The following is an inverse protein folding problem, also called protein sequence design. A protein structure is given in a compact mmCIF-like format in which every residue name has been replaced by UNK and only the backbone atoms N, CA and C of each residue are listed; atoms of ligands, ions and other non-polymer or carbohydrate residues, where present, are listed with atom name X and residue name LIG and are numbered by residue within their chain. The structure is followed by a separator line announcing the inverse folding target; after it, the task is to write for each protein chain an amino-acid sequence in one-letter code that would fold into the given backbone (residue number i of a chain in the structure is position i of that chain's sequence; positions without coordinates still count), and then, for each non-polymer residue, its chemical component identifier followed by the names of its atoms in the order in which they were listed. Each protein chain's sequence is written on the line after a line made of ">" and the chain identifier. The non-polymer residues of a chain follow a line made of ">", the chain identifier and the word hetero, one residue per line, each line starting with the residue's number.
data_IF_911460401001
#
_entry.id   IF_911460401001
#
_cell.length_a   1.000
_cell.length_b   1.000
_cell.length_c   1.000
_cell.angle_alpha   90.00
_cell.angle_beta   90.00
_cell.angle_gamma   90.00
#
_symmetry.space_group_name_H-M   'P 1'
#
loop_
_entity.id
_entity.type
_entity.pdbx_description
1 polymer ?
#
# COMPACT_ATOMS: atom_id res chain seq x y z
N UNK A 1 -41.54 -1.32 23.02
CA UNK A 1 -39.82 -0.86 23.74
C UNK A 1 -38.51 -2.26 23.09
N UNK A 2 -39.51 -3.29 23.44
CA UNK A 2 -38.28 -4.28 23.30
C UNK A 2 -38.25 -4.71 22.12
N UNK A 3 -38.98 -4.36 21.40
CA UNK A 3 -39.10 -4.87 19.71
C UNK A 3 -37.94 -3.81 19.31
N UNK A 4 -38.15 -2.33 18.90
CA UNK A 4 -37.32 -1.46 18.96
C UNK A 4 -35.88 -1.51 18.94
N UNK A 5 -35.77 -2.18 20.29
CA UNK A 5 -34.58 -2.01 20.81
C UNK A 5 -33.49 -3.74 19.98
N UNK A 6 -34.46 -4.60 19.75
CA UNK A 6 -34.11 -5.05 18.80
C UNK A 6 -33.39 -5.14 17.56
N UNK A 7 -34.20 -4.41 16.89
CA UNK A 7 -33.84 -3.85 15.38
C UNK A 7 -32.98 -2.65 15.08
N UNK A 8 -32.07 -1.89 16.69
CA UNK A 8 -31.69 -1.46 16.78
C UNK A 8 -30.18 -1.53 16.95
N UNK A 9 -30.00 -2.61 17.61
CA UNK A 9 -28.73 -3.10 17.65
C UNK A 9 -27.65 -3.52 16.41
N UNK A 10 -28.28 -4.25 15.56
CA UNK A 10 -27.62 -4.52 14.23
C UNK A 10 -27.03 -3.15 13.61
N UNK A 11 -27.88 -2.06 13.65
CA UNK A 11 -27.52 -1.07 13.37
C UNK A 11 -26.48 -0.02 13.67
N UNK A 12 -26.61 -0.25 15.18
CA UNK A 12 -25.56 0.35 16.00
C UNK A 12 -24.27 -0.74 15.57
N UNK A 13 -23.77 -1.64 15.73
CA UNK A 13 -23.19 -2.87 15.83
C UNK A 13 -22.30 -2.28 14.08
N UNK A 14 -23.23 -2.50 13.14
CA UNK A 14 -22.18 -1.94 11.57
C UNK A 14 -22.08 -0.40 11.77
N UNK A 15 -23.00 0.40 12.59
CA UNK A 15 -22.74 2.42 12.52
C UNK A 15 -20.89 2.02 13.44
N UNK A 16 -20.83 0.79 14.42
CA UNK A 16 -19.65 1.73 14.80
C UNK A 16 -18.53 0.75 14.50
N UNK A 17 -18.40 -0.36 13.27
CA UNK A 17 -17.65 -0.81 12.46
C UNK A 17 -16.78 0.29 11.51
N UNK A 18 -18.35 0.50 10.81
CA UNK A 18 -18.22 2.10 9.82
C UNK A 18 -17.35 3.18 10.72
N UNK A 19 -17.13 3.45 11.82
CA UNK A 19 -16.54 4.17 12.91
C UNK A 19 -15.07 3.68 13.25
N UNK A 20 -14.89 2.32 13.35
CA UNK A 20 -13.81 1.47 13.75
C UNK A 20 -12.68 1.45 12.42
N UNK A 21 -13.56 1.66 10.87
CA UNK A 21 -12.87 1.41 9.31
C UNK A 21 -12.35 2.94 9.48
N UNK A 22 -12.92 4.16 9.26
CA UNK A 22 -12.29 5.43 9.41
C UNK A 22 -11.52 5.43 10.43
N UNK A 23 -11.47 4.93 11.54
CA UNK A 23 -10.18 5.04 12.92
C UNK A 23 -8.91 4.38 11.97
N UNK A 24 -9.12 3.14 11.32
CA UNK A 24 -8.28 2.37 10.99
C UNK A 24 -7.87 3.17 9.75
N UNK A 25 -8.80 3.63 8.44
CA UNK A 25 -8.08 4.20 7.53
C UNK A 25 -7.27 5.61 7.93
N UNK A 26 -7.70 6.40 8.57
CA UNK A 26 -7.19 7.40 9.35
C UNK A 26 -5.55 7.18 9.91
N UNK A 27 -5.78 6.04 10.72
CA UNK A 27 -4.54 5.60 11.40
C UNK A 27 -3.40 5.28 10.21
N UNK A 28 -3.91 4.51 9.07
CA UNK A 28 -3.04 3.87 7.99
C UNK A 28 -2.86 5.34 7.00
N UNK A 29 -3.39 6.53 7.25
CA UNK A 29 -3.41 7.54 6.35
C UNK A 29 -2.05 8.54 7.42
N UNK A 30 -2.07 8.82 8.59
CA UNK A 30 -1.17 9.02 9.66
C UNK A 30 0.55 8.74 9.42
N UNK A 31 0.05 7.20 9.24
CA UNK A 31 1.42 6.10 9.65
C UNK A 31 1.84 6.21 7.84
N UNK A 32 1.24 4.92 7.46
CA UNK A 32 1.99 3.84 6.32
C UNK A 32 1.82 4.45 5.28
N UNK A 33 1.22 5.43 4.81
CA UNK A 33 1.21 6.58 3.69
C UNK A 33 2.84 7.78 3.69
N UNK A 34 3.12 8.30 5.07
CA UNK A 34 3.92 9.34 4.41
C UNK A 34 5.02 9.00 3.88
N UNK A 35 5.56 7.64 3.66
CA UNK A 35 7.23 7.09 2.92
C UNK A 35 7.65 7.69 1.96
N UNK A 36 6.20 7.79 0.96
CA UNK A 36 6.64 8.31 -0.36
C UNK A 36 7.08 9.29 -0.75
N UNK A 37 6.67 10.38 -0.01
CA UNK A 37 7.11 11.51 -0.02
C UNK A 37 8.36 11.56 0.75
N UNK A 38 9.01 10.99 1.75
CA UNK A 38 9.91 11.21 2.49
C UNK A 38 11.50 11.54 1.76
N UNK A 39 11.51 10.99 0.55
CA UNK A 39 13.13 11.25 -0.05
C UNK A 39 12.68 12.73 -0.68
N UNK A 40 11.59 12.97 -1.07
CA UNK A 40 11.38 14.46 -1.91
C UNK A 40 11.68 15.54 -0.83
N UNK A 41 10.99 15.38 0.50
CA UNK A 41 11.54 16.47 1.89
C UNK A 41 12.92 16.54 2.25
N UNK A 42 13.77 15.04 2.48
CA UNK A 42 15.22 14.97 2.65
C UNK A 42 15.65 15.30 1.68
N UNK A 43 15.36 15.40 0.62
CA UNK A 43 16.23 16.40 -0.84
C UNK A 43 15.99 17.68 -0.50
N UNK A 44 15.10 18.18 0.36
CA UNK A 44 14.78 19.72 -0.12
C UNK A 44 14.18 20.35 -1.39
N UNK A 45 13.49 19.01 -1.83
CA UNK A 45 12.80 19.55 -3.54
C UNK A 45 11.27 20.00 -3.09
N UNK A 46 10.75 19.52 -1.51
CA UNK A 46 9.10 19.87 -1.23
C UNK A 46 9.25 20.28 -0.06
N UNK A 47 8.25 21.28 0.56
CA UNK A 47 8.55 21.55 1.97
C UNK A 47 7.49 20.47 3.05
N UNK A 48 7.91 19.98 4.03
CA UNK A 48 6.68 18.99 4.55
C UNK A 48 5.24 18.80 4.72
N UNK A 49 4.88 20.11 5.14
CA UNK A 49 3.35 20.86 4.75
C UNK A 49 2.83 20.22 3.41
N UNK A 50 3.64 20.43 2.53
CA UNK A 50 3.13 20.67 0.87
C UNK A 50 3.19 18.91 0.53
N UNK A 51 4.64 18.29 1.06
CA UNK A 51 4.10 16.91 0.85
C UNK A 51 3.22 16.57 1.56
N UNK A 52 3.06 16.82 2.74
CA UNK A 52 1.31 16.23 3.49
C UNK A 52 0.41 16.34 2.95
N UNK A 53 0.31 17.53 1.98
CA UNK A 53 -1.03 17.65 1.14
C UNK A 53 -1.49 16.71 -0.03
N UNK A 54 -0.03 16.14 -1.03
CA UNK A 54 0.07 15.57 -1.64
C UNK A 54 -0.13 14.21 -1.58
N UNK A 55 0.81 13.49 -0.43
CA UNK A 55 0.35 12.16 0.16
C UNK A 55 -1.15 12.41 0.20
N UNK A 56 -1.85 12.92 1.06
CA UNK A 56 -3.40 12.96 1.37
C UNK A 56 -4.03 12.68 0.10
N UNK A 57 -3.64 13.78 -0.67
CA UNK A 57 -4.64 13.44 -2.00
C UNK A 57 -4.56 13.00 -3.03
N UNK A 58 -2.98 12.20 -3.49
CA UNK A 58 -2.73 11.26 -4.02
C UNK A 58 -3.02 9.61 -3.46
N UNK A 59 -2.69 9.79 -2.31
CA UNK A 59 -3.27 8.32 -1.66
C UNK A 59 -4.67 8.17 -1.68
N UNK A 60 -5.45 9.05 -1.51
CA UNK A 60 -7.01 8.98 -1.25
C UNK A 60 -7.57 8.93 -2.85
N UNK A 61 -6.64 9.42 -4.19
CA UNK A 61 -7.33 9.19 -4.83
C UNK A 61 -6.58 7.57 -5.77
N UNK A 62 -5.78 6.94 -4.97
CA UNK A 62 -5.11 5.74 -5.09
C UNK A 62 -5.97 4.72 -4.35
N UNK A 63 -6.72 5.25 -3.01
CA UNK A 63 -7.20 3.83 -2.44
C UNK A 63 -8.69 3.60 -3.34
N UNK A 64 -9.77 5.09 -4.05
CA UNK A 64 -10.92 4.65 -4.53
C UNK A 64 -10.04 4.15 -5.74
N UNK A 65 -9.44 4.58 -6.67
CA UNK A 65 -8.96 3.96 -8.08
C UNK A 65 -8.39 1.91 -7.61
N UNK A 66 -7.87 1.56 -6.78
CA UNK A 66 -6.92 0.47 -6.84
C UNK A 66 -7.33 -0.42 -5.64
N UNK A 67 -8.24 0.03 -4.72
CA UNK A 67 -8.39 -1.00 -3.29
C UNK A 67 -9.04 -1.90 -3.72
N UNK A 68 -9.80 -2.01 -4.70
CA UNK A 68 -10.89 -3.17 -4.72
C UNK A 68 -10.19 -4.67 -4.04
N UNK A 69 -8.99 -5.05 -5.09
CA UNK A 69 -8.52 -6.25 -4.53
C UNK A 69 -7.81 -6.87 -3.50
N UNK A 70 -7.52 -5.82 -2.57
CA UNK A 70 -6.38 -6.34 -1.73
C UNK A 70 -8.12 -6.27 -0.40
N UNK A 71 -8.80 -5.21 -0.71
CA UNK A 71 -10.13 -5.15 0.12
C UNK A 71 -10.49 -6.69 0.56
N UNK A 72 -10.96 -7.56 -0.87
CA UNK A 72 -11.82 -8.18 -0.89
C UNK A 72 -11.10 -10.03 -0.16
N UNK A 73 -9.87 -9.63 -0.67
CA UNK A 73 -8.81 -10.64 0.24
C UNK A 73 -8.60 -10.33 1.73
N UNK A 74 -8.99 -9.30 2.05
CA UNK A 74 -8.76 -8.88 3.59
C UNK A 74 -10.21 -9.51 3.82
N UNK A 75 -11.22 -9.26 3.45
CA UNK A 75 -12.63 -9.57 3.83
C UNK A 75 -13.41 -10.37 3.68
N UNK A 76 -12.58 -11.19 2.89
CA UNK A 76 -13.00 -12.52 1.87
C UNK A 76 -11.74 -13.89 2.22
N UNK A 77 -10.91 -13.51 1.92
CA UNK A 77 -9.79 -14.38 1.66
C UNK A 77 -8.78 -14.88 2.73
N UNK A 78 -9.31 -13.87 4.31
CA UNK A 78 -7.93 -14.58 5.25
C UNK A 78 -9.13 -15.89 5.96
N UNK A 79 -10.29 -16.35 5.71
CA UNK A 79 -11.07 -16.78 6.73
C UNK A 79 -11.70 -17.95 6.31
N UNK A 80 -11.52 -19.41 6.05
CA UNK A 80 -12.78 -20.05 5.64
C UNK A 80 -13.98 -20.30 6.23
N UNK A 81 -15.16 -20.59 5.72
CA UNK A 81 -16.44 -21.42 6.20
C UNK A 81 -16.71 -20.28 7.18
N UNK A 82 -16.48 -18.92 7.10
CA UNK A 82 -17.25 -17.77 7.96
C UNK A 82 -17.26 -16.55 7.12
N UNK A 83 -18.42 -16.06 7.06
CA UNK A 83 -18.26 -14.67 6.68
C UNK A 83 -18.15 -13.60 7.74
N UNK A 84 -17.50 -12.87 7.53
CA UNK A 84 -16.86 -11.40 8.63
C UNK A 84 -17.99 -10.93 9.36
N UNK A 85 -18.61 -10.99 10.48
CA UNK A 85 -19.46 -9.75 10.68
C UNK A 85 -19.00 -8.62 11.45
N UNK A 86 -20.20 -7.74 11.33
CA UNK A 86 -19.85 -6.40 12.13
C UNK A 86 -19.16 -6.29 13.29
N UNK A 87 -19.46 -7.47 14.06
CA UNK A 87 -18.51 -7.43 15.05
C UNK A 87 -17.36 -7.86 15.48
N UNK A 88 -17.11 -9.01 14.39
CA UNK A 88 -15.96 -9.18 14.53
C UNK A 88 -14.78 -8.17 13.52
N UNK A 89 -15.50 -7.62 12.27
CA UNK A 89 -14.55 -6.39 11.89
C UNK A 89 -13.95 -5.38 12.53
N UNK A 90 -15.24 -4.94 13.48
CA UNK A 90 -14.67 -3.76 14.61
C UNK A 90 -13.85 -4.68 15.68
N UNK A 91 -13.72 -5.47 16.02
CA UNK A 91 -12.82 -6.02 16.95
C UNK A 91 -11.69 -5.96 15.98
N UNK A 92 -11.35 -6.72 14.88
CA UNK A 92 -10.15 -6.72 14.25
C UNK A 92 -9.86 -5.40 13.70
N UNK A 93 -10.79 -4.63 13.25
CA UNK A 93 -10.18 -2.64 12.93
C UNK A 93 -9.50 -2.29 14.28
N UNK A 94 -9.91 -2.23 15.27
CA UNK A 94 -9.93 -1.54 16.78
C UNK A 94 -8.54 -2.03 17.12
N UNK A 95 -8.41 -3.71 16.76
CA UNK A 95 -6.65 -4.64 17.22
C UNK A 95 -6.40 -3.62 16.37
N UNK A 96 -5.99 -3.50 15.57
CA UNK A 96 -4.95 -3.53 14.12
C UNK A 96 -4.96 -2.04 14.43
N UNK A 97 -5.77 -0.81 14.37
CA UNK A 97 -5.79 -0.03 14.95
C UNK A 97 -4.86 0.81 16.00
N UNK A 98 -5.39 0.02 16.89
CA UNK A 98 -4.64 0.50 18.24
C UNK A 98 -2.94 0.23 18.34
N UNK A 99 -2.48 -1.75 17.82
CA UNK A 99 -1.30 -1.93 18.03
C UNK A 99 -0.29 -0.41 16.93
N UNK A 100 -1.14 0.03 15.55
CA UNK A 100 -0.58 1.00 14.66
C UNK A 100 -0.07 2.33 15.71
N UNK A 101 -1.42 2.89 16.55
CA UNK A 101 -0.98 3.68 16.74
C UNK A 101 -0.24 3.82 18.35
N UNK A 102 -0.09 2.47 18.99
CA UNK A 102 1.36 2.36 19.77
C UNK A 102 2.45 2.24 19.10
N UNK A 103 2.33 2.15 18.18
CA UNK A 103 4.01 1.99 17.38
C UNK A 103 4.40 3.56 17.02
N UNK A 104 2.91 4.61 16.38
CA UNK A 104 3.49 5.79 16.21
C UNK A 104 3.45 6.30 17.35
N UNK A 105 3.39 6.02 18.70
CA UNK A 105 3.89 6.51 19.89
C UNK A 105 5.35 6.40 20.35
N UNK A 106 5.18 5.06 20.11
CA UNK A 106 6.96 4.22 20.78
C UNK A 106 7.81 4.65 19.62
N UNK A 107 7.63 5.04 18.34
CA UNK A 107 8.74 5.14 17.22
C UNK A 107 9.01 3.74 16.51
N UNK A 108 8.34 2.56 17.13
CA UNK A 108 8.35 1.60 16.25
C UNK A 108 7.60 0.91 14.97
N UNK A 109 7.82 1.16 13.92
CA UNK A 109 7.46 1.29 12.34
C UNK A 109 6.71 0.04 12.36
N UNK A 110 5.22 -0.21 13.21
CA UNK A 110 4.21 -1.53 12.86
C UNK A 110 3.90 -1.96 11.44
N UNK A 111 4.38 -2.71 11.10
CA UNK A 111 3.87 -3.13 9.50
C UNK A 111 2.07 -3.18 9.37
N UNK A 112 1.49 -2.44 8.93
CA UNK A 112 0.02 -2.36 8.74
C UNK A 112 -0.76 -3.43 8.13
N UNK A 113 -0.12 -3.81 7.09
CA UNK A 113 -0.84 -5.66 6.78
C UNK A 113 -0.42 -6.90 7.79
N UNK A 114 0.34 -6.67 8.63
CA UNK A 114 1.00 -7.63 9.38
C UNK A 114 -0.32 -7.61 10.51
N UNK A 115 0.09 -6.27 11.09
CA UNK A 115 -1.55 -5.76 11.64
C UNK A 115 -2.74 -6.44 11.85
N UNK A 116 -3.21 -5.81 10.67
CA UNK A 116 -4.80 -5.99 10.06
C UNK A 116 -4.69 -7.84 9.76
N UNK A 117 -4.08 -8.29 9.32
CA UNK A 117 -4.15 -9.57 8.61
C UNK A 117 -4.45 -10.64 10.15
N UNK A 118 -3.44 -10.48 10.82
CA UNK A 118 -3.19 -10.88 12.12
C UNK A 118 -4.95 -10.44 12.81
N UNK A 119 -5.02 -9.17 13.04
CA UNK A 119 -6.28 -9.30 13.70
C UNK A 119 -7.41 -9.68 12.85
N UNK A 120 -7.38 -9.65 11.37
CA UNK A 120 -8.52 -10.24 11.12
C UNK A 120 -9.03 -11.92 11.54
N UNK A 121 -7.57 -12.50 11.28
CA UNK A 121 -7.40 -13.66 11.30
C UNK A 121 -7.87 -14.35 12.37
N UNK A 122 -7.16 -13.61 13.94
CA UNK A 122 -7.70 -13.91 14.57
C UNK A 122 -9.19 -13.78 16.23
N UNK A 123 -9.86 -12.32 14.88
CA UNK A 123 -11.46 -12.36 15.04
C UNK A 123 -11.91 -13.46 14.17
N UNK A 124 -11.86 -13.94 13.14
CA UNK A 124 -12.48 -14.66 12.30
C UNK A 124 -12.11 -16.33 12.42
N UNK A 125 -10.93 -16.79 13.20
CA UNK A 125 -10.98 -17.77 14.00
C UNK A 125 -12.02 -17.85 15.47
N UNK A 126 -11.95 -16.87 15.78
CA UNK A 126 -12.80 -16.63 17.57
C UNK A 126 -14.20 -16.72 17.03
N UNK A 127 -14.94 -16.33 15.47
CA UNK A 127 -16.12 -16.33 15.21
C UNK A 127 -16.38 -17.81 14.46
N UNK A 128 -15.66 -18.82 14.82
CA UNK A 128 -15.89 -20.30 14.32
C UNK A 128 -14.79 -20.72 12.90
N UNK A 129 -14.29 -19.68 12.36
CA UNK A 129 -14.04 -19.80 11.12
C UNK A 129 -12.76 -20.87 11.23
N UNK A 130 -12.33 -21.28 9.83
CA UNK A 130 -11.14 -21.99 9.54
C UNK A 130 -9.77 -20.74 8.93
N UNK A 131 -8.62 -21.56 9.35
CA UNK A 131 -7.64 -21.18 8.69
C UNK A 131 -7.51 -20.96 6.76
N UNK A 132 -7.23 -19.90 6.19
CA UNK A 132 -7.08 -20.09 4.66
C UNK A 132 -5.98 -20.50 4.55
N UNK A 133 -5.31 -21.26 4.31
CA UNK A 133 -3.73 -22.03 4.38
C UNK A 133 -3.45 -21.37 2.84
N UNK A 134 -3.88 -21.61 1.65
CA UNK A 134 -3.39 -21.02 0.70
C UNK A 134 -3.26 -20.03 0.40
N UNK A 135 -3.90 -18.83 0.60
CA UNK A 135 -4.35 -17.54 1.52
C UNK A 135 -2.73 -17.23 2.23
N UNK A 136 -2.69 -17.84 2.95
CA UNK A 136 -1.29 -17.53 3.94
C UNK A 136 -0.28 -18.02 3.19
N UNK A 137 0.41 -18.87 2.82
CA UNK A 137 0.93 -19.40 1.77
C UNK A 137 1.33 -18.22 1.03
N UNK A 138 0.46 -17.84 0.27
CA UNK A 138 0.71 -16.79 -0.89
C UNK A 138 1.26 -15.17 -0.11
N UNK A 139 0.64 -14.78 1.01
CA UNK A 139 1.21 -13.80 2.12
C UNK A 139 2.41 -14.07 2.29
N UNK A 140 2.74 -14.94 2.83
CA UNK A 140 3.95 -15.73 3.76
C UNK A 140 5.10 -15.33 2.81
N UNK A 141 4.79 -16.09 1.12
CA UNK A 141 5.98 -15.89 0.36
C UNK A 141 6.17 -14.71 -0.18
N UNK A 142 5.17 -13.57 -0.07
CA UNK A 142 5.23 -12.66 -0.64
C UNK A 142 6.04 -11.55 0.44
N UNK A 143 5.64 -12.32 1.40
CA UNK A 143 5.90 -11.33 2.70
C UNK A 143 7.86 -11.74 2.84
N UNK A 144 7.93 -12.46 2.27
CA UNK A 144 9.54 -12.84 3.18
C UNK A 144 10.29 -12.49 1.82
N UNK A 145 9.54 -12.54 0.54
CA UNK A 145 10.65 -12.21 -1.01
C UNK A 145 10.48 -10.33 -0.72
N UNK A 146 9.34 -9.82 -0.40
CA UNK A 146 9.25 -8.20 -0.65
C UNK A 146 10.69 -7.70 -0.19
N UNK A 147 11.36 -8.14 0.95
CA UNK A 147 12.43 -7.02 1.06
C UNK A 147 13.77 -7.01 0.08
N UNK A 148 13.76 -8.06 -0.27
CA UNK A 148 15.29 -8.52 -0.71
C UNK A 148 14.98 -8.64 -2.55
N UNK A 149 13.57 -8.89 -2.96
CA UNK A 149 13.14 -7.66 -4.34
C UNK A 149 13.67 -6.33 -4.48
N UNK A 150 13.12 -5.93 -3.11
CA UNK A 150 13.54 -4.49 -3.02
C UNK A 150 14.73 -3.71 -3.08
N UNK A 151 15.23 -4.79 -2.36
CA UNK A 151 17.12 -4.76 -2.22
C UNK A 151 17.83 -4.65 -3.27
N UNK A 152 17.41 -5.60 -3.83
CA UNK A 152 17.65 -6.21 -5.26
C UNK A 152 17.30 -4.66 -6.42
N UNK A 153 16.03 -4.61 -6.48
CA UNK A 153 15.80 -3.70 -7.27
C UNK A 153 16.52 -2.06 -6.79
N UNK A 154 16.56 -1.94 -5.66
CA UNK A 154 17.09 -0.63 -5.27
C UNK A 154 18.66 -0.68 -5.47
N UNK A 155 19.57 -1.68 -4.87
CA UNK A 155 20.62 -2.18 -5.58
C UNK A 155 20.87 -1.93 -7.25
N UNK A 156 20.12 -2.46 -7.88
CA UNK A 156 20.37 -2.50 -9.36
C UNK A 156 20.52 -1.05 -9.84
N UNK A 157 19.39 -0.48 -9.63
CA UNK A 157 18.56 1.36 -9.89
C UNK A 157 19.81 2.07 -9.27
N UNK A 158 20.05 2.08 -7.90
CA UNK A 158 21.25 3.18 -7.31
C UNK A 158 22.90 2.35 -8.42
N UNK A 159 23.13 0.72 -8.50
CA UNK A 159 24.43 1.10 -9.48
C UNK A 159 24.20 1.72 -10.42
N UNK A 160 22.90 1.27 -11.36
CA UNK A 160 23.01 2.09 -12.70
C UNK A 160 23.16 3.98 -12.38
N UNK A 161 22.65 4.43 -11.56
CA UNK A 161 22.58 6.02 -11.15
C UNK A 161 24.48 6.33 -11.27
N UNK A 162 25.05 5.18 -10.71
CA UNK A 162 25.98 5.73 -9.85
C UNK A 162 27.05 5.75 -11.46
N UNK A 163 26.72 5.06 -12.39
CA UNK A 163 27.70 4.65 -13.67
C UNK A 163 27.68 6.29 -14.49
N UNK A 164 29.63 6.43 -14.05
CA UNK A 164 30.01 7.33 -14.56
C UNK A 164 30.36 7.30 -16.81
N UNK A 165 29.81 6.38 -17.11
CA UNK A 165 29.96 5.99 -18.47
C UNK A 165 28.31 6.24 -18.95
N UNK A 166 27.79 6.18 -18.32
CA UNK A 166 26.45 6.67 -19.01
C UNK A 166 25.89 8.01 -18.36
N UNK A 167 25.17 8.71 -19.02
CA UNK A 167 24.63 10.52 -18.41
C UNK A 167 24.35 10.24 -17.54
N UNK A 168 23.69 10.84 -16.61
CA UNK A 168 22.44 10.82 -15.40
C UNK A 168 21.07 11.04 -16.21
N UNK A 169 21.25 12.29 -17.25
CA UNK A 169 20.37 12.44 -17.86
C UNK A 169 19.43 11.22 -18.48
N UNK A 170 20.44 10.52 -19.24
CA UNK A 170 19.67 8.77 -19.62
C UNK A 170 19.22 7.92 -18.61
N UNK A 171 20.20 7.95 -17.93
CA UNK A 171 19.81 7.06 -16.25
C UNK A 171 18.53 6.86 -15.35
N UNK A 172 18.54 8.42 -15.43
CA UNK A 172 17.29 8.76 -14.76
C UNK A 172 15.86 8.84 -15.85
N UNK A 173 15.81 9.19 -17.23
CA UNK A 173 14.81 9.21 -18.07
C UNK A 173 14.73 7.69 -18.35
N UNK A 174 15.93 6.64 -18.62
CA UNK A 174 15.22 5.25 -18.60
C UNK A 174 14.49 5.17 -17.43
N UNK A 175 14.80 5.26 -16.11
CA UNK A 175 14.02 4.78 -14.79
C UNK A 175 12.57 5.21 -15.24
N UNK A 176 12.63 6.40 -15.27
CA UNK A 176 11.32 7.11 -16.13
C UNK A 176 10.17 5.68 -17.02
N UNK A 177 11.06 5.71 -18.13
CA UNK A 177 10.46 4.75 -18.89
C UNK A 177 9.68 3.62 -18.17
N UNK A 178 10.89 3.22 -17.48
CA UNK A 178 9.96 1.90 -16.38
C UNK A 178 8.58 2.26 -16.03
N UNK A 179 8.84 3.15 -15.44
CA UNK A 179 7.47 4.03 -14.60
C UNK A 179 6.25 4.04 -15.42
N UNK A 180 6.49 4.92 -16.74
CA UNK A 180 5.61 5.24 -17.64
C UNK A 180 5.20 4.00 -17.92
N UNK A 181 6.08 2.94 -18.26
CA UNK A 181 5.42 1.46 -18.61
C UNK A 181 4.39 0.28 -17.62
N UNK A 182 4.93 1.00 -16.50
CA UNK A 182 4.28 0.06 -15.48
C UNK A 182 2.69 0.98 -15.09
N UNK A 183 2.75 2.58 -15.27
CA UNK A 183 1.88 3.03 -15.23
C UNK A 183 0.58 2.90 -16.40
N UNK A 184 1.23 2.52 -17.77
CA UNK A 184 -0.36 1.65 -18.15
C UNK A 184 -0.43 0.73 -18.18
N UNK A 185 -0.07 -0.33 -17.19
CA UNK A 185 -0.37 -1.50 -16.74
C UNK A 185 -1.11 -1.11 -15.53
N UNK A 186 -1.80 -0.72 -14.67
CA UNK A 186 -2.08 -0.13 -13.27
C UNK A 186 -3.32 -0.40 -13.55
N UNK A 187 -3.74 -1.63 -12.41
CA UNK A 187 -5.11 -1.67 -12.74
C UNK A 187 -5.91 -0.57 -11.95
N UNK A 188 -6.92 -0.41 -12.54
CA UNK A 188 -8.17 0.38 -11.95
C UNK A 188 -9.72 0.03 -11.73
N UNK A 189 -10.00 0.35 -10.49
CA UNK A 189 -11.71 -0.71 -10.11
C UNK A 189 -12.58 0.00 -10.52
N UNK A 190 -12.25 1.04 -11.62
CA UNK A 190 -13.65 1.69 -12.36
C UNK A 190 -13.23 1.20 -14.35
N UNK A 191 -12.54 0.65 -14.44
CA UNK A 191 -12.16 0.21 -15.70
C UNK A 191 -12.47 -1.37 -15.66
N UNK A 192 -14.06 -1.79 -16.18
CA UNK A 192 -14.76 -2.85 -15.97
C UNK A 192 -14.05 -3.96 -16.64
N UNK A 193 -13.48 -5.36 -16.43
CA UNK A 193 -13.09 -6.19 -17.64
C UNK A 193 -13.94 -7.41 -17.08
N UNK A 194 -14.59 -8.29 -17.84
CA UNK A 194 -14.77 -9.48 -17.89
C UNK A 194 -13.95 -10.47 -16.51
N UNK A 195 -14.50 -10.62 -15.29
CA UNK A 195 -13.83 -11.40 -14.07
C UNK A 195 -12.54 -10.44 -13.40
N UNK A 196 -12.73 -8.83 -13.59
CA UNK A 196 -11.55 -8.30 -12.45
C UNK A 196 -11.49 -6.89 -13.23
N UNK A 197 -10.96 -5.86 -12.64
CA UNK A 197 -9.86 -4.92 -13.07
C UNK A 197 -9.36 -4.32 -13.92
N UNK A 198 -9.43 -3.50 -14.72
CA UNK A 198 -9.23 -3.13 -15.96
C UNK A 198 -7.48 -2.45 -15.96
N UNK A 199 -6.74 -2.28 -16.74
CA UNK A 199 -5.31 -1.28 -17.09
C UNK A 199 -5.91 -0.46 -17.66
N UNK A 200 -4.93 0.52 -17.68
CA UNK A 200 -5.54 1.80 -19.38
C UNK A 200 -4.87 0.89 -20.53
N UNK A 201 -3.65 0.37 -20.60
CA UNK A 201 -3.22 -0.54 -21.83
C UNK A 201 -4.19 -1.27 -22.42
N UNK A 202 -4.78 -2.56 -21.70
CA UNK A 202 -5.75 -3.21 -22.09
C UNK A 202 -7.05 -2.44 -22.51
N UNK A 203 -7.94 -1.25 -21.51
CA UNK A 203 -8.55 -0.97 -21.81
C UNK A 203 -8.18 -0.01 -23.69
N UNK A 204 -7.69 0.47 -23.83
CA UNK A 204 -7.30 1.60 -24.79
C UNK A 204 -6.97 -0.05 -26.10
N UNK A 205 -6.37 -0.74 -25.71
CA UNK A 205 -6.26 -2.12 -26.65
C UNK A 205 -7.48 -2.48 -27.08
N UNK A 206 -8.15 -2.79 -26.39
CA UNK A 206 -9.78 -3.65 -26.94
C UNK A 206 -10.40 -2.09 -27.69
N UNK A 207 -10.10 -0.83 -27.09
CA UNK A 207 -11.44 0.43 -27.79
C UNK A 207 -10.57 0.34 -29.21
N UNK A 208 -9.76 0.00 -29.66
CA UNK A 208 -8.37 -0.03 -30.80
C UNK A 208 -8.91 -1.61 -31.92
N UNK A 209 -9.50 -2.22 -31.46
CA UNK A 209 -10.11 -3.20 -31.77
C UNK A 209 -8.94 -4.89 -31.46
N UNK A 210 -8.41 -4.48 -30.47
CA UNK A 210 -7.62 -5.31 -29.76
C UNK A 210 -6.30 -5.79 -31.04
N UNK A 211 -5.72 -6.65 -30.67
CA UNK A 211 -4.47 -7.29 -31.55
C UNK A 211 -3.80 -8.93 -31.16
N UNK A 212 -3.07 -9.49 -31.64
CA UNK A 212 -2.50 -11.00 -31.21
C UNK A 212 -2.33 -10.81 -29.85
N UNK A 213 -2.69 -12.09 -29.06
CA UNK A 213 -2.50 -12.57 -27.76
C UNK A 213 -0.75 -12.54 -27.45
N UNK A 214 0.11 -11.61 -26.98
CA UNK A 214 1.38 -12.46 -26.97
C UNK A 214 1.64 -13.27 -25.42
N UNK A 215 1.06 -12.79 -24.11
CA UNK A 215 1.13 -13.84 -23.14
C UNK A 215 -0.09 -13.52 -22.30
N UNK A 216 -0.51 -14.41 -21.86
CA UNK A 216 -1.63 -14.62 -21.49
C UNK A 216 -2.96 -14.06 -21.36
N UNK A 217 -3.01 -13.11 -20.77
CA UNK A 217 -4.31 -12.05 -21.46
C UNK A 217 -3.94 -10.53 -22.52
N UNK A 218 -2.69 -10.99 -22.60
CA UNK A 218 -1.41 -9.31 -22.50
C UNK A 218 -1.17 -9.35 -24.48
N UNK A 219 -2.20 -8.75 -25.07
CA UNK A 219 -1.82 -8.58 -26.41
C UNK A 219 -0.90 -7.40 -27.07
N UNK A 220 -0.47 -7.47 -28.73
CA UNK A 220 0.61 -6.60 -28.75
C UNK A 220 0.55 -5.36 -28.83
N UNK A 221 -1.49 -4.78 -28.68
CA UNK A 221 -1.51 -3.55 -28.79
C UNK A 221 -1.49 -2.79 -27.50
N UNK A 222 -1.65 -3.87 -26.76
CA UNK A 222 -1.57 -3.21 -24.82
C UNK A 222 -0.27 -3.10 -24.43
N UNK A 223 0.82 -4.13 -25.51
CA UNK A 223 2.19 -4.05 -24.84
C UNK A 223 2.46 -2.51 -25.94
N UNK A 224 2.06 -2.11 -27.13
CA UNK A 224 2.56 -1.09 -27.73
C UNK A 224 1.95 0.51 -27.38
N UNK A 225 0.73 0.28 -26.92
CA UNK A 225 0.68 1.00 -25.54
C UNK A 225 1.38 1.75 -24.46
N UNK A 226 2.05 0.26 -23.67
CA UNK A 226 2.75 0.44 -22.74
C UNK A 226 4.43 1.02 -23.09
N UNK A 227 4.75 0.63 -23.93
CA UNK A 227 5.68 1.62 -24.53
C UNK A 227 5.78 2.50 -24.94
N UNK A 228 4.65 3.01 -25.63
CA UNK A 228 4.21 4.40 -25.70
C UNK A 228 4.36 5.49 -24.48
N UNK A 229 3.53 5.01 -23.68
CA UNK A 229 3.42 5.80 -22.52
C UNK A 229 4.78 6.11 -21.91
N UNK A 230 4.98 4.59 -21.61
CA UNK A 230 7.07 4.66 -20.86
C UNK A 230 7.86 5.52 -22.06
N UNK A 231 7.53 5.66 -23.56
CA UNK A 231 8.76 6.76 -24.18
C UNK A 231 7.99 8.35 -24.21
N UNK A 232 6.30 8.34 -24.53
CA UNK A 232 6.17 9.90 -23.47
C UNK A 232 6.61 10.36 -21.70
N UNK A 233 7.05 9.18 -21.52
CA UNK A 233 7.37 9.62 -19.60
C UNK A 233 8.99 9.86 -20.07
N UNK A 234 10.15 8.98 -20.67
CA UNK A 234 10.97 8.75 -21.29
C UNK A 234 11.11 10.29 -21.83
N UNK A 235 11.08 10.50 -22.70
CA UNK A 235 11.11 12.47 -23.45
C UNK A 235 10.52 13.58 -22.82
N UNK A 236 9.48 13.38 -21.92
CA UNK A 236 8.97 14.41 -20.86
C UNK A 236 10.00 14.55 -19.73
N UNK A 237 10.56 13.61 -19.07
CA UNK A 237 11.72 13.69 -18.34
C UNK A 237 12.66 14.29 -18.74
N UNK A 238 13.72 13.32 -19.53
CA UNK A 238 14.56 13.85 -20.27
C UNK A 238 14.61 15.32 -20.48
N UNK A 239 13.70 16.04 -21.40
CA UNK A 239 13.43 17.24 -21.69
C UNK A 239 13.55 17.89 -20.84
N UNK A 240 12.58 17.83 -19.39
CA UNK A 240 13.17 18.72 -18.34
C UNK A 240 14.25 18.63 -17.88
N UNK A 241 15.27 17.75 -17.62
CA UNK A 241 16.79 17.26 -17.08
C UNK A 241 17.69 18.01 -18.43
N UNK A 242 17.73 18.08 -19.33
CA UNK A 242 18.11 19.45 -20.33
C UNK A 242 17.94 20.34 -20.23
N UNK A 243 16.77 20.78 -19.55
CA UNK A 243 16.42 22.23 -19.33
C UNK A 243 17.22 22.98 -18.49
N UNK A 244 17.07 22.09 -17.18
CA UNK A 244 17.98 22.33 -15.63
C UNK A 244 17.87 20.82 -15.28
N UNK A 245 19.00 19.96 -15.17
CA UNK A 245 19.80 18.79 -14.19
C UNK A 245 18.74 18.93 -13.40
N UNK A 246 18.80 20.11 -11.94
CA UNK A 246 18.63 19.72 -10.95
C UNK A 246 17.17 19.97 -10.73
N UNK A 247 16.56 20.44 -11.54
CA UNK A 247 15.00 20.66 -11.61
C UNK A 247 14.24 19.81 -12.08
N UNK A 248 15.28 18.89 -13.30
CA UNK A 248 14.04 17.99 -13.70
C UNK A 248 13.98 16.75 -12.49
N UNK A 249 15.54 16.49 -11.89
CA UNK A 249 15.81 15.46 -10.65
C UNK A 249 14.58 15.86 -9.72
N UNK A 250 14.65 16.95 -9.23
CA UNK A 250 13.54 17.04 -8.44
C UNK A 250 12.15 17.11 -8.54
N UNK A 251 11.79 17.66 -9.86
CA UNK A 251 10.19 16.83 -10.41
C UNK A 251 10.20 15.67 -10.57
N UNK A 252 10.74 14.96 -10.87
CA UNK A 252 10.91 13.29 -10.89
C UNK A 252 11.05 12.85 -9.91
N UNK A 253 11.23 13.48 -9.08
CA UNK A 253 11.45 12.55 -7.77
C UNK A 253 9.67 13.19 -6.77
N UNK A 254 9.63 14.69 -7.14
CA UNK A 254 7.96 14.84 -6.57
C UNK A 254 7.10 13.82 -7.28
N UNK A 255 6.91 13.85 -8.47
CA UNK A 255 5.82 13.00 -9.30
C UNK A 255 6.52 11.74 -9.16
N UNK A 256 7.88 10.85 -8.76
CA UNK A 256 7.78 9.42 -8.39
C UNK A 256 7.34 9.51 -6.77
N UNK A 257 7.44 10.07 -6.02
CA UNK A 257 6.70 10.12 -4.82
C UNK A 257 4.80 10.38 -4.81
N UNK A 258 4.39 11.38 -6.10
CA UNK A 258 2.85 11.26 -6.04
C UNK A 258 2.46 9.92 -6.67
N UNK A 259 3.36 9.69 -7.71
CA UNK A 259 2.87 8.11 -8.08
C UNK A 259 2.94 6.76 -7.03
N UNK A 260 3.87 6.29 -5.83
CA UNK A 260 4.21 6.01 -4.90
C UNK A 260 3.16 6.40 -4.21
N UNK A 261 2.54 7.40 -3.41
CA UNK A 261 1.61 7.76 -2.82
C UNK A 261 0.10 7.18 -3.24
N UNK A 262 -0.45 7.61 -4.71
CA UNK A 262 -1.59 6.64 -5.23
C UNK A 262 -1.21 5.13 -4.99
N UNK A 263 0.08 4.54 -5.41
CA UNK A 263 -0.29 3.11 -5.04
C UNK A 263 -0.41 2.79 -3.72
N UNK A 264 0.09 3.52 -3.01
CA UNK A 264 0.03 3.13 -1.35
C UNK A 264 -1.20 3.63 -1.00
N UNK A 265 -1.52 4.46 -1.11
CA UNK A 265 -3.41 4.66 -0.93
C UNK A 265 -4.19 3.14 -1.14
N UNK A 266 -4.03 2.97 -2.68
CA UNK A 266 -4.57 1.49 -3.12
C UNK A 266 -4.38 0.36 -2.33
N UNK A 267 -2.80 0.09 -1.82
CA UNK A 267 -2.73 -0.84 -1.31
C UNK A 267 -3.20 -1.02 0.13
N UNK A 268 -3.47 0.43 0.71
CA UNK A 268 -3.11 0.19 2.31
C UNK A 268 -5.19 0.65 2.18
N UNK A 269 -5.67 1.21 1.67
CA UNK A 269 -7.37 1.10 1.84
C UNK A 269 -8.02 0.12 2.04
N UNK A 270 -7.54 -1.08 1.17
CA UNK A 270 -7.93 -2.61 1.69
C UNK A 270 -8.02 -2.92 2.93
N UNK A 271 -7.13 -2.71 3.82
CA UNK A 271 -6.42 -2.90 5.08
C UNK A 271 -7.83 -2.58 5.86
N UNK A 272 -8.66 -1.21 5.84
CA UNK A 272 -9.49 -0.89 6.99
C UNK A 272 -10.57 -1.60 6.08
N UNK A 273 -10.60 -1.40 4.70
CA UNK A 273 -12.36 -1.39 4.60
C UNK A 273 -12.44 -3.22 4.02
N UNK A 274 -11.40 -3.80 3.73
CA UNK A 274 -11.63 -5.34 3.64
C UNK A 274 -12.45 -6.00 4.76
N UNK A 275 -12.27 -5.87 5.96
CA UNK A 275 -12.86 -6.61 6.96
C UNK A 275 -15.12 -6.17 6.99
N UNK A 276 -15.07 -4.91 6.41
CA UNK A 276 -16.08 -4.65 6.39
C UNK A 276 -17.04 -4.77 4.71
N UNK A 277 -16.22 -5.29 3.72
CA UNK A 277 -16.88 -5.51 2.60
C UNK A 277 -18.33 -6.53 2.66
N UNK A 278 -18.16 -7.55 3.58
CA UNK A 278 -19.32 -8.73 3.99
C UNK A 278 -20.42 -7.96 3.67
N UNK A 279 -20.38 -6.60 4.45
CA UNK A 279 -21.33 -5.94 5.35
C UNK A 279 -21.80 -5.37 4.06
N UNK A 280 -20.95 -4.47 3.26
CA UNK A 280 -21.53 -3.80 2.40
C UNK A 280 -22.23 -4.38 0.96
N UNK A 281 -21.68 -5.58 0.78
CA UNK A 281 -22.34 -6.76 0.02
C UNK A 281 -23.90 -7.14 0.02
N UNK A 282 -24.10 -7.32 1.60
CA UNK A 282 -25.36 -7.47 2.61
C UNK A 282 -26.47 -6.39 2.22
N UNK A 283 -25.71 -4.84 2.16
CA UNK A 283 -26.90 -4.21 1.55
C UNK A 283 -27.11 -3.63 0.25
N UNK A 284 -26.17 -4.82 -0.64
CA UNK A 284 -26.14 -4.36 -2.35
C UNK A 284 -25.54 -2.85 -2.30
N UNK A 285 -24.69 -2.54 -1.17
CA UNK A 285 -23.97 -1.54 -1.90
C UNK A 285 -22.33 -1.63 -2.29
N UNK A 286 -22.26 -0.86 -3.65
CA UNK A 286 -20.91 -0.68 -4.45
C UNK A 286 -19.72 -0.82 -3.22
N UNK A 287 -18.74 -1.92 -4.02
CA UNK A 287 -17.55 -1.24 -2.90
C UNK A 287 -16.82 -0.49 -3.52
N UNK A 288 -17.10 0.68 -4.55
CA UNK A 288 -16.63 1.64 -4.47
C UNK A 288 -16.67 3.16 -3.59
N UNK A 289 -17.86 2.97 -3.13
CA UNK A 289 -18.54 3.46 -1.70
C UNK A 289 -17.75 2.99 -0.66
N UNK A 290 -17.66 1.93 -0.62
CA UNK A 290 -16.59 1.59 0.67
C UNK A 290 -14.53 1.77 0.25
N UNK A 291 -14.57 1.73 -0.55
CA UNK A 291 -13.33 2.99 -0.79
C UNK A 291 -13.13 4.01 -0.66
N UNK A 292 -14.71 4.66 -0.99
CA UNK A 292 -14.44 6.16 -0.96
C UNK A 292 -14.62 6.11 0.66
N UNK A 293 -15.19 5.87 1.67
CA UNK A 293 -15.15 5.97 3.09
C UNK A 293 -13.48 5.93 3.27
N UNK A 294 -13.14 4.79 3.26
CA UNK A 294 -11.10 4.31 3.68
C UNK A 294 -10.71 5.72 3.24
N UNK A 295 -10.99 5.96 1.95
CA UNK A 295 -10.02 6.88 1.01
C UNK A 295 -10.58 8.47 1.49
N UNK A 296 -11.51 8.33 2.37
CA UNK A 296 -11.76 9.93 3.44
C UNK A 296 -10.78 9.60 4.40
N UNK A 297 -10.72 8.48 4.91
CA UNK A 297 -10.14 8.35 6.33
C UNK A 297 -8.42 8.64 6.07
N UNK A 298 -8.04 7.91 5.04
CA UNK A 298 -6.47 8.00 4.72
C UNK A 298 -6.43 9.52 4.58
N UNK A 299 -7.09 10.18 3.97
CA UNK A 299 -6.83 11.57 3.64
C UNK A 299 -6.41 12.59 4.78
N UNK A 300 -7.87 11.73 5.78
CA UNK A 300 -7.81 13.51 7.17
C UNK A 300 -6.61 12.97 8.02
N UNK A 301 -6.36 11.20 7.60
CA UNK A 301 -5.12 10.96 8.50
C UNK A 301 -3.69 11.15 8.18
N UNK A 302 -4.11 11.40 6.66
CA UNK A 302 -2.17 12.21 6.35
C UNK A 302 -1.79 13.58 6.69
N UNK A 303 -3.05 14.13 6.28
CA UNK A 303 -3.40 15.68 6.56
C UNK A 303 -2.70 15.94 8.14
N UNK A 304 -3.10 14.93 9.12
CA UNK A 304 -3.36 15.08 10.20
C UNK A 304 -1.70 14.51 11.34
N UNK A 305 -1.40 13.25 10.72
CA UNK A 305 -0.34 12.70 11.22
C UNK A 305 0.92 12.93 10.43
N UNK A 306 0.39 12.68 8.79
CA UNK A 306 1.68 12.17 8.26
C UNK A 306 3.24 13.33 8.78
N UNK A 307 2.65 14.61 8.74
CA UNK A 307 4.03 15.94 8.78
C UNK A 307 4.82 15.18 10.06
N UNK A 308 4.59 14.32 11.08
CA UNK A 308 5.80 14.45 12.18
C UNK A 308 6.28 13.20 12.07
N UNK A 309 6.04 12.01 10.61
CA UNK A 309 6.50 10.87 10.88
C UNK A 309 7.25 10.88 9.32
N UNK A 310 6.86 11.98 8.96
CA UNK A 310 7.41 12.38 7.11
C UNK A 310 8.84 13.29 7.71
N UNK A 311 8.94 13.77 8.70
CA UNK A 311 9.77 14.52 9.05
C UNK A 311 11.13 13.59 9.81
N UNK A 312 10.60 12.56 10.11
CA UNK A 312 11.59 11.03 11.49
C UNK A 312 12.16 10.67 9.89
N UNK A 313 11.15 9.67 9.02
CA UNK A 313 11.38 9.35 7.90
C UNK A 313 12.43 9.93 6.71
N UNK A 314 12.15 11.36 6.83
CA UNK A 314 13.17 12.32 5.69
C UNK A 314 14.70 12.57 6.08
N UNK A 315 14.67 12.47 7.35
CA UNK A 315 15.86 12.85 7.88
C UNK A 315 17.32 11.17 7.21
N UNK A 316 16.37 10.04 7.36
CA UNK A 316 17.24 8.70 6.97
C UNK A 316 17.21 8.99 5.89
N UNK A 317 16.58 9.57 4.94
CA UNK A 317 16.54 9.72 3.39
C UNK A 317 17.73 10.97 2.41
N UNK A 318 17.71 11.79 3.83
CA UNK A 318 18.76 13.46 3.29
C UNK A 318 20.20 12.62 3.49
N UNK A 319 20.15 11.29 4.47
CA UNK A 319 21.94 11.09 4.22
C UNK A 319 21.95 10.22 2.75
N UNK A 320 20.75 9.73 2.09
CA UNK A 320 21.17 8.88 0.67
C UNK A 320 21.15 9.64 -0.06
N UNK A 321 20.85 11.14 -0.04
CA UNK A 321 21.30 12.00 -0.96
C UNK A 321 20.45 11.46 -2.20
N UNK A 322 19.76 12.70 -3.89
CA UNK A 322 19.03 12.28 -4.33
C UNK A 322 18.82 11.09 -5.05
N UNK A 323 20.02 10.76 -5.81
CA UNK A 323 19.56 9.32 -6.35
C UNK A 323 19.70 8.68 -5.78
N UNK A 324 20.41 7.92 -4.70
CA UNK A 324 19.59 6.93 -4.00
C UNK A 324 18.40 6.96 -3.17
N UNK A 325 17.91 8.14 -2.82
CA UNK A 325 16.40 8.42 -3.05
C UNK A 325 15.76 7.81 -3.59
N UNK A 326 15.58 8.03 -5.53
CA UNK A 326 14.96 7.74 -6.30
C UNK A 326 15.17 6.26 -6.51
N UNK A 327 16.44 5.89 -6.54
CA UNK A 327 16.34 3.91 -6.39
C UNK A 327 16.09 3.25 -5.26
N UNK A 328 15.80 3.66 -3.77
CA UNK A 328 14.74 3.80 -3.17
C UNK A 328 13.09 3.55 -3.59
N UNK A 329 13.24 4.32 -4.07
CA UNK A 329 11.34 4.46 -4.56
C UNK A 329 10.87 4.16 -5.59
N UNK A 330 11.68 3.58 -6.30
CA UNK A 330 11.26 2.63 -7.42
C UNK A 330 11.12 1.37 -7.45
N UNK A 331 11.65 0.50 -6.24
CA UNK A 331 10.91 -0.89 -5.85
C UNK A 331 9.67 -1.03 -5.07
N UNK A 332 9.30 0.19 -4.45
CA UNK A 332 8.13 1.04 -4.16
C UNK A 332 6.83 0.77 -4.68
N UNK A 333 7.33 1.49 -5.97
CA UNK A 333 6.26 1.57 -6.77
C UNK A 333 6.28 -0.21 -7.78
N UNK A 334 6.89 -0.35 -8.20
CA UNK A 334 7.02 -1.61 -9.02
C UNK A 334 6.25 -2.49 -7.90
N UNK A 335 6.47 -3.10 -6.55
CA UNK A 335 5.91 -4.22 -5.80
C UNK A 335 5.03 -3.77 -5.20
N UNK A 336 4.16 -2.51 -4.83
CA UNK A 336 3.05 -2.10 -5.09
C UNK A 336 1.76 -2.52 -6.00
N UNK A 337 2.19 -1.77 -7.25
CA UNK A 337 1.64 -2.40 -8.51
C UNK A 337 1.43 -4.07 -8.10
N UNK A 338 2.16 -4.80 -8.04
CA UNK A 338 2.47 -6.09 -8.12
C UNK A 338 1.70 -6.83 -7.04
N UNK A 339 1.56 -6.40 -5.82
CA UNK A 339 0.78 -6.29 -4.96
C UNK A 339 -0.37 -5.90 -5.15
N UNK A 340 -1.04 -4.78 -5.83
CA UNK A 340 -2.23 -4.82 -5.86
C UNK A 340 -2.88 -6.09 -6.78
N UNK A 341 -2.25 -5.93 -8.00
CA UNK A 341 -2.78 -6.73 -8.97
C UNK A 341 -2.54 -8.76 -8.46
N UNK A 342 -2.16 -8.60 -7.37
CA UNK A 342 -2.20 -9.89 -6.89
C UNK A 342 -3.21 -10.28 -5.97
N UNK A 343 -4.24 -8.69 -5.72
CA UNK A 343 -4.48 -8.75 -4.03
C UNK A 343 -4.04 -9.42 -2.88
N UNK A 344 -2.76 -8.79 -2.84
CA UNK A 344 -2.00 -9.19 -1.72
C UNK A 344 -1.59 -8.15 -0.47
N UNK A 345 -2.09 -7.92 0.65
CA UNK A 345 -1.95 -6.77 1.39
C UNK A 345 -0.55 -7.26 1.82
N UNK A 346 0.05 -5.71 1.89
CA UNK A 346 1.43 -6.01 2.17
C UNK A 346 1.73 -4.21 2.67
N UNK A 347 3.21 -4.26 3.54
CA UNK A 347 3.59 -3.23 4.79
C UNK A 347 4.58 -2.55 3.81
N UNK A 348 3.97 -0.94 3.56
CA UNK A 348 5.30 -0.26 2.69
C UNK A 348 6.82 -0.14 3.66
N UNK A 349 6.22 -0.23 4.91
CA UNK A 349 7.90 -0.53 5.23
C UNK A 349 8.89 -1.20 5.41
N UNK A 350 8.45 -2.30 4.74
CA UNK A 350 9.10 -3.52 4.37
C UNK A 350 9.83 -3.42 3.21
N UNK A 351 8.82 -3.00 2.35
CA UNK A 351 9.63 -2.19 1.23
C UNK A 351 10.66 -1.31 0.77
N UNK A 352 10.15 -0.13 1.60
CA UNK A 352 11.67 1.18 2.29
C UNK A 352 12.81 0.57 3.00
N UNK A 353 12.05 -0.46 3.63
CA UNK A 353 13.70 -0.67 4.10
C UNK A 353 14.38 -1.92 3.17
N UNK A 354 14.00 -2.29 2.29
CA UNK A 354 15.00 -3.29 1.43
C UNK A 354 15.39 -2.52 0.47
N UNK A 355 14.16 -1.02 0.24
CA UNK A 355 14.95 0.07 -0.74
C UNK A 355 16.23 0.82 -0.42
N UNK A 356 16.28 0.96 1.13
CA UNK A 356 17.28 1.62 2.33
C UNK A 356 18.34 1.02 1.91
N UNK A 357 18.11 -0.05 2.36
CA UNK A 357 19.19 -1.40 2.28
C UNK A 357 19.92 -1.71 1.05
N UNK A 358 19.34 -1.60 -0.12
CA UNK A 358 20.06 -2.38 -1.30
C UNK A 358 20.66 -1.09 -2.05
N UNK A 359 19.74 0.33 -1.69
CA UNK A 359 20.45 1.50 -2.35
C UNK A 359 21.96 1.77 -1.90
N UNK A 360 21.85 1.89 -0.50
CA UNK A 360 23.04 1.74 0.87
C UNK A 360 24.19 0.71 0.42
N UNK A 361 23.69 -1.06 0.12
CA UNK A 361 25.18 -1.65 -0.38
C UNK A 361 25.67 -0.61 -1.36
N UNK A 362 25.46 -0.32 -2.43
CA UNK A 362 26.83 0.64 -3.47
C UNK A 362 27.61 1.17 -2.94
N UNK A 363 27.25 1.73 -1.86
CA UNK A 363 28.68 2.40 -1.06
C UNK A 363 29.28 1.80 -0.35
N UNK A 364 29.02 -0.03 0.53
CA UNK A 364 29.91 -0.15 0.64
C UNK A 364 28.81 -1.17 2.24
N UNK A 365 28.89 -2.20 2.82
CA UNK A 365 28.20 -2.83 3.78
C UNK A 365 28.57 -1.65 5.20
N UNK A 366 28.76 -0.44 5.16
CA UNK A 366 28.98 0.17 6.59
C UNK A 366 27.75 0.67 7.38
N UNK A 367 26.76 0.83 6.11
CA UNK A 367 25.42 1.34 6.84
C UNK A 367 24.48 0.34 7.35
N UNK A 368 24.03 -1.30 7.26
CA UNK A 368 23.52 -2.12 7.17
C UNK A 368 23.97 -2.50 8.75
N UNK A 369 22.97 -2.85 9.47
CA UNK A 369 22.92 -3.10 11.07
C UNK A 369 22.04 -4.60 11.03
N UNK A 370 23.00 -5.70 10.76
CA UNK A 370 21.82 -6.91 10.72
C UNK A 370 20.89 -7.33 11.85
N UNK A 371 21.67 -6.85 13.43
CA UNK A 371 20.74 -6.88 14.68
C UNK A 371 19.59 -6.13 14.30
N UNK A 372 19.29 -4.96 13.64
CA UNK A 372 18.61 -3.91 13.21
C UNK A 372 17.66 -4.66 12.15
N UNK A 373 18.01 -5.42 11.66
CA UNK A 373 17.06 -6.30 10.36
C UNK A 373 16.51 -7.35 11.26
N UNK A 374 17.26 -8.44 12.24
CA UNK A 374 17.11 -9.47 12.74
C UNK A 374 15.64 -8.67 14.08
N UNK A 375 15.73 -7.71 14.62
CA UNK A 375 14.89 -7.14 15.64
C UNK A 375 13.50 -6.58 14.95
N UNK A 376 13.58 -5.95 13.60
CA UNK A 376 13.15 -5.66 12.34
C UNK A 376 11.83 -7.09 12.28
N UNK A 377 12.32 -7.90 11.89
CA UNK A 377 11.55 -9.08 11.49
C UNK A 377 11.05 -10.42 12.45
N UNK A 378 11.43 -9.59 13.58
CA UNK A 378 11.22 -10.19 15.25
C UNK A 378 9.80 -9.13 15.52
N UNK A 379 9.60 -8.27 15.35
CA UNK A 379 9.06 -7.33 15.42
C UNK A 379 7.74 -7.18 14.76
N UNK A 380 7.63 -7.92 13.04
CA UNK A 380 6.79 -7.67 12.08
C UNK A 380 6.17 -9.33 12.77
N UNK A 381 6.67 -10.22 12.91
CA UNK A 381 6.15 -11.77 13.65
C UNK A 381 5.43 -11.46 14.29
N UNK A 382 6.20 -10.60 15.36
CA UNK A 382 5.48 -10.70 16.60
C UNK A 382 4.25 -9.44 16.66
N UNK A 383 4.04 -8.57 15.74
CA UNK A 383 3.10 -7.60 15.23
C UNK A 383 1.85 -8.89 14.95
N UNK A 384 1.99 -9.75 13.89
CA UNK A 384 1.30 -10.53 13.09
C UNK A 384 0.54 -11.77 14.19
N UNK A 385 1.36 -12.39 15.12
CA UNK A 385 0.72 -13.18 16.70
C UNK A 385 0.15 -12.27 17.29
N UNK A 386 0.70 -11.38 17.78
CA UNK A 386 0.26 -10.55 19.04
C UNK A 386 -1.60 -9.60 18.76
N UNK A 387 -1.52 -9.16 17.23
CA UNK A 387 -2.70 -8.42 16.76
C UNK A 387 -3.65 -9.72 16.47
N UNK A 388 -3.04 -11.49 16.58
CA UNK A 388 -3.97 -12.37 16.16
C UNK A 388 -4.71 -12.72 17.44
N UNK A 389 -3.57 -12.85 18.64
CA UNK A 389 -3.98 -13.08 19.57
C UNK A 389 -5.07 -12.07 20.45
N UNK A 390 -4.65 -11.39 20.26
CA UNK A 390 -5.72 -9.59 21.01
C UNK A 390 -6.63 -9.72 20.22
N UNK A 391 -6.83 -9.66 18.62
CA UNK A 391 -8.08 -9.82 17.71
C UNK A 391 -9.16 -11.25 18.18
N UNK A 392 -8.83 -12.40 18.16
CA UNK A 392 -9.27 -13.28 19.06
C UNK A 392 -9.69 -13.17 20.28
N UNK A 393 -8.94 -12.87 21.56
CA UNK A 393 -9.47 -12.57 22.86
C UNK A 393 -10.36 -11.57 22.87
N UNK A 394 -10.33 -10.17 22.12
CA UNK A 394 -10.91 -9.08 21.84
C UNK A 394 -12.63 -9.39 21.42
N UNK A 395 -12.67 -10.11 20.14
CA UNK A 395 -13.98 -10.20 19.34
C UNK A 395 -14.64 -11.16 20.45
N UNK A 396 -13.78 -12.54 21.51
CA UNK A 396 -14.71 -13.11 22.04
C UNK A 396 -15.24 -12.36 23.54
N UNK A 397 -14.64 -11.51 24.15
CA UNK A 397 -14.78 -10.31 24.89
C UNK A 397 -15.95 -9.17 24.71
N UNK A 398 -16.06 -8.70 23.10
CA UNK A 398 -17.60 -8.41 22.69
C UNK A 398 -18.45 -9.06 22.34
N UNK A 399 -18.29 -10.57 21.83
CA UNK A 399 -19.29 -11.30 21.88
C UNK A 399 -20.33 -11.93 23.48
N UNK A 400 -19.46 -11.94 24.16
CA UNK A 400 -20.04 -12.16 25.78
C UNK A 400 -20.59 -10.96 25.90
N UNK A 401 -20.41 -9.50 25.86
CA UNK A 401 -21.13 -8.61 26.13
C UNK A 401 -21.97 -8.33 25.10
N UNK A 402 -21.80 -8.44 24.21
CA UNK A 402 -23.77 -8.35 23.27
C UNK A 402 -24.25 -9.12 22.94
N UNK A 403 -24.11 -10.60 23.71
CA UNK A 403 -24.85 -12.21 23.43
C UNK A 403 -24.68 -12.54 21.93
N UNK A 404 -23.53 -12.42 21.38
CA UNK A 404 -23.84 -12.75 19.83
C UNK A 404 -22.70 -14.20 20.28
N UNK A 405 -22.34 -14.97 21.52
CA UNK A 405 -21.63 -15.80 21.72
C UNK A 405 -22.17 -16.98 21.69
#
# INVERSE_FOLDING_TARGET
>A
MTVVLQSAAPLLVAGVAVLACLGMAWALGASSNSPPFAPAVGANALPTMRAAFFIGVFAALGAVAQGGSISETVGKGLIDGVSITPLAATAALLTAAGFIAAGVRTGYPIPAAFATTGAVVGAGLALGGGPAYDTYQRLGTFWIAVPFVSATIAYATATLLRREDVPEELSVSLLSAIVGFVLANVEFTFIPVEGGTGTLAGYLSRALGGAPVLFGSYDALAFGVSLALGAVVFVGVRREMRRSMDAGIRRFLIGLGAIVAFSSGGSQVGLATGPLEPLFDSFGTPGIVLLGLGAVGILLGAWMGSPRLLQAVSREYSQLGVRRSIAALIPGFLIAQTAIALGIPFSFNNVIIGGVIGSGLVVGSAGVSARKIGITVVAWLGTLVGTGIVGFGFYRALAVVTGAG
#
